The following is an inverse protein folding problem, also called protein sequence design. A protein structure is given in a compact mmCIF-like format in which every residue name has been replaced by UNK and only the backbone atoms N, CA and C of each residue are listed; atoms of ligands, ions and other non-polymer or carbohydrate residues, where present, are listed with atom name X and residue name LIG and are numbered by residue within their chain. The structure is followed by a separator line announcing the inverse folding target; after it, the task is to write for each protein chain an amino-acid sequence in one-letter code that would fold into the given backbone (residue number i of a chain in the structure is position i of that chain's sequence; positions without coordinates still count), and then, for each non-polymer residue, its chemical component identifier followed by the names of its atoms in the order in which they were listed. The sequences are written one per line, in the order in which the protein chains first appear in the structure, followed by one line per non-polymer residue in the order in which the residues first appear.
data_IF_433366801750
#
_entry.id   IF_433366801750
#
_cell.length_a   1.000
_cell.length_b   1.000
_cell.length_c   1.000
_cell.angle_alpha   90.00
_cell.angle_beta   90.00
_cell.angle_gamma   90.00
#
_symmetry.space_group_name_H-M   'P 1'
#
loop_
_entity.id
_entity.type
_entity.pdbx_description
1 polymer ?
#
# COMPACT_ATOMS: atom_id res chain seq x y z
N UNK A 1 -6.34 -15.34 19.08
CA UNK A 1 -6.17 -14.85 17.54
C UNK A 1 -5.26 -15.74 17.01
N UNK A 2 -5.34 -16.50 15.73
CA UNK A 2 -3.70 -17.00 14.91
C UNK A 2 -3.54 -15.77 14.50
N UNK A 3 -2.08 -16.13 13.70
CA UNK A 3 -0.88 -15.15 13.21
C UNK A 3 -1.29 -15.11 12.25
N UNK A 4 -1.77 -14.28 11.39
CA UNK A 4 -1.24 -14.39 9.40
C UNK A 4 -0.37 -13.67 9.16
N UNK A 5 0.74 -14.49 8.15
CA UNK A 5 2.02 -13.23 7.68
C UNK A 5 1.54 -13.54 6.35
N UNK A 6 1.83 -12.10 5.94
CA UNK A 6 1.43 -11.64 4.46
C UNK A 6 2.70 -10.96 4.22
N UNK A 7 3.55 -11.25 3.05
CA UNK A 7 4.76 -11.04 2.78
C UNK A 7 4.26 -10.29 0.88
N UNK A 8 4.76 -9.48 0.15
CA UNK A 8 4.08 -8.42 -0.68
C UNK A 8 5.52 -8.14 -1.31
N UNK A 9 5.91 -8.18 -2.18
CA UNK A 9 7.45 -7.75 -2.95
C UNK A 9 7.61 -7.28 -4.25
N UNK A 10 7.40 -5.81 -4.55
CA UNK A 10 7.00 -5.42 -6.10
C UNK A 10 8.17 -5.02 -6.79
N UNK A 11 8.41 -5.49 -7.54
CA UNK A 11 9.01 -4.62 -8.75
C UNK A 11 8.20 -3.62 -9.86
N UNK A 12 8.51 -2.73 -9.83
CA UNK A 12 7.74 -1.78 -10.90
C UNK A 12 8.72 -1.24 -11.86
N UNK A 13 8.14 -1.26 -12.84
CA UNK A 13 8.88 -0.42 -14.54
C UNK A 13 8.26 1.59 -13.78
N UNK A 14 8.90 2.22 -13.40
CA UNK A 14 8.42 3.66 -12.88
C UNK A 14 8.99 4.96 -13.53
N UNK A 15 8.39 6.00 -13.69
CA UNK A 15 8.85 7.10 -14.21
C UNK A 15 10.04 7.48 -13.87
N UNK A 16 11.18 8.25 -14.65
CA UNK A 16 12.44 8.78 -14.39
C UNK A 16 12.21 9.78 -13.60
N UNK A 17 11.31 10.49 -13.18
CA UNK A 17 10.92 11.64 -12.92
C UNK A 17 10.18 11.50 -11.41
N UNK A 18 10.35 10.29 -11.28
CA UNK A 18 9.07 10.34 -10.07
C UNK A 18 10.86 10.12 -8.80
N UNK A 19 10.89 11.10 -7.87
CA UNK A 19 11.57 11.25 -6.54
C UNK A 19 10.83 10.41 -5.30
N UNK A 20 11.94 9.77 -4.56
CA UNK A 20 11.88 9.68 -2.98
C UNK A 20 11.97 10.63 -2.18
N UNK A 21 11.17 10.77 -1.42
CA UNK A 21 11.59 11.64 -0.57
C UNK A 21 11.08 11.51 1.16
N UNK A 22 11.34 11.99 2.20
CA UNK A 22 10.57 11.93 3.49
C UNK A 22 10.07 12.44 4.15
N UNK A 23 8.57 11.92 4.82
CA UNK A 23 7.56 12.68 5.40
C UNK A 23 8.61 13.58 6.65
N UNK A 24 8.54 14.35 7.56
CA UNK A 24 8.77 14.61 8.86
C UNK A 24 8.47 13.71 9.62
N UNK A 25 8.07 12.91 9.96
CA UNK A 25 7.83 11.40 10.79
C UNK A 25 8.79 10.63 10.30
N UNK A 26 9.52 10.77 9.01
CA UNK A 26 10.60 9.29 8.32
C UNK A 26 9.86 8.32 7.39
N UNK A 27 8.20 8.59 7.33
CA UNK A 27 8.07 7.76 5.96
C UNK A 27 8.59 8.22 4.82
N UNK A 28 8.64 7.26 3.79
CA UNK A 28 9.06 6.84 2.90
C UNK A 28 7.89 7.23 2.22
N UNK A 29 7.62 8.46 0.94
CA UNK A 29 6.81 8.59 0.04
C UNK A 29 7.30 9.14 -1.86
N UNK A 30 6.93 8.77 -2.71
CA UNK A 30 6.94 9.04 -3.96
C UNK A 30 6.55 10.41 -4.28
N UNK A 31 7.34 11.83 -5.09
CA UNK A 31 6.92 12.73 -5.28
C UNK A 31 6.53 12.67 -6.28
N UNK A 32 5.61 12.98 -6.72
CA UNK A 32 5.20 12.62 -8.68
C UNK A 32 5.26 14.58 -9.74
N UNK A 33 5.54 14.62 -10.84
CA UNK A 33 5.82 15.94 -11.40
C UNK A 33 4.71 16.68 -11.49
N UNK A 34 4.10 16.30 -10.89
CA UNK A 34 2.62 17.05 -10.74
C UNK A 34 2.82 17.86 -9.28
N UNK A 35 3.67 17.54 -8.14
CA UNK A 35 3.56 17.59 -7.22
C UNK A 35 2.67 17.49 -5.74
N UNK A 36 2.26 15.89 -6.70
CA UNK A 36 1.63 14.97 -6.04
C UNK A 36 2.53 14.14 -5.16
N UNK A 37 1.80 13.58 -4.37
CA UNK A 37 2.63 12.22 -3.41
C UNK A 37 1.81 11.00 -3.21
N UNK A 38 2.69 9.85 -3.57
CA UNK A 38 2.19 8.56 -3.72
C UNK A 38 2.67 8.03 -2.59
N UNK A 39 1.72 7.31 -1.77
CA UNK A 39 1.98 6.32 -0.99
C UNK A 39 1.64 4.41 -1.41
N UNK A 40 2.75 3.45 -1.38
CA UNK A 40 1.82 2.15 -1.70
C UNK A 40 1.93 1.83 -0.88
N UNK A 41 0.73 1.49 -0.06
CA UNK A 41 0.20 0.61 1.39
C UNK A 41 -0.47 -0.76 0.87
N UNK A 42 -1.02 -1.38 1.72
CA UNK A 42 -2.17 -2.82 1.05
C UNK A 42 -3.34 -2.29 1.55
N UNK A 43 -4.23 -2.43 0.64
CA UNK A 43 -5.38 -2.59 0.02
C UNK A 43 -6.15 -3.62 0.51
N UNK A 44 -7.25 -3.89 0.78
CA UNK A 44 -7.70 -5.11 1.39
C UNK A 44 -9.10 -4.91 0.25
N UNK A 45 -8.86 -6.33 -0.55
CA UNK A 45 -10.11 -6.40 -1.54
C UNK A 45 -11.37 -7.64 -1.23
N UNK A 46 -12.31 -7.50 -1.69
CA UNK A 46 -13.63 -8.42 -0.85
C UNK A 46 -14.41 -8.50 -2.21
N UNK A 47 -14.50 -9.78 -2.22
CA UNK A 47 -15.15 -10.25 -3.17
C UNK A 47 -16.39 -11.62 -2.63
N UNK A 48 -18.10 -11.70 -2.72
CA UNK A 48 -18.71 -12.48 -2.26
C UNK A 48 -18.74 -13.86 -2.91
N UNK A 49 -17.96 -14.17 -4.01
CA UNK A 49 -17.49 -15.08 -4.40
C UNK A 49 -16.21 -15.15 -4.94
N UNK A 50 -15.59 -16.33 -4.30
CA UNK A 50 -14.23 -16.55 -5.01
C UNK A 50 -13.50 -16.08 -6.47
N UNK A 51 -15.18 -16.61 -6.86
CA UNK A 51 -14.54 -16.27 -8.82
C UNK A 51 -15.25 -15.58 -9.45
N UNK A 52 -15.42 -14.09 -8.44
CA UNK A 52 -16.28 -12.89 -8.53
C UNK A 52 -14.87 -11.82 -8.86
N UNK A 53 -15.70 -11.18 -9.28
CA UNK A 53 -14.34 -9.52 -9.71
C UNK A 53 -14.36 -8.68 -8.08
N UNK A 54 -13.09 -9.03 -7.34
CA UNK A 54 -12.26 -8.45 -6.47
C UNK A 54 -12.37 -6.41 -6.61
N UNK A 55 -12.75 -5.76 -5.54
CA UNK A 55 -12.71 -4.59 -5.53
C UNK A 55 -12.55 -3.90 -4.01
N UNK A 56 -12.30 -2.89 -4.09
CA UNK A 56 -11.94 -2.04 -2.09
C UNK A 56 -13.85 -2.07 -1.88
N UNK A 57 -14.10 -1.84 -0.53
CA UNK A 57 -15.11 -1.51 0.10
C UNK A 57 -14.92 -0.04 -0.11
N UNK A 58 -16.75 0.46 0.05
CA UNK A 58 -16.75 1.74 -0.02
C UNK A 58 -17.22 1.76 1.41
N UNK A 59 -17.05 0.60 2.63
CA UNK A 59 -17.40 0.86 3.95
C UNK A 59 -16.15 1.51 4.71
N UNK A 60 -15.84 2.20 4.69
CA UNK A 60 -15.11 2.97 5.94
C UNK A 60 -14.68 1.85 7.45
N UNK A 61 -15.84 1.62 7.59
CA UNK A 61 -15.74 0.99 8.96
C UNK A 61 -15.11 -0.31 9.14
N UNK A 62 -15.91 -1.04 7.90
CA UNK A 62 -14.95 -2.53 7.85
C UNK A 62 -13.62 -2.57 7.18
N UNK A 63 -13.25 -1.31 6.16
CA UNK A 63 -11.63 -1.02 6.01
C UNK A 63 -10.89 -1.13 7.10
N UNK A 64 -11.19 -0.11 7.95
CA UNK A 64 -10.54 0.77 9.32
C UNK A 64 -10.41 -0.68 10.42
N UNK A 65 -11.60 -1.74 10.46
CA UNK A 65 -11.53 -2.60 11.22
C UNK A 65 -10.42 -3.99 10.84
N UNK A 66 -10.16 -3.93 9.50
CA UNK A 66 -9.11 -5.11 8.87
C UNK A 66 -7.76 -4.21 8.85
N UNK A 67 -7.94 -2.67 8.88
CA UNK A 67 -6.50 -2.06 9.40
C UNK A 67 -5.72 -2.01 10.48
N UNK A 68 -6.63 -2.64 11.42
CA UNK A 68 -6.43 -2.31 12.95
C UNK A 68 -6.09 -3.38 13.18
N UNK A 69 -6.13 -4.49 12.65
CA UNK A 69 -5.22 -6.19 12.89
C UNK A 69 -3.84 -6.04 12.13
N UNK A 70 -3.58 -4.86 11.56
CA UNK A 70 -2.11 -4.87 10.90
C UNK A 70 -1.33 -4.21 12.55
N UNK A 71 -0.59 -5.74 12.80
CA UNK A 71 0.24 -5.21 14.36
C UNK A 71 1.46 -4.63 13.74
N UNK A 72 1.85 -4.66 12.33
CA UNK A 72 3.22 -4.07 11.62
C UNK A 72 2.93 -4.15 9.92
N UNK A 73 3.58 -3.09 9.71
CA UNK A 73 3.89 -2.56 8.51
C UNK A 73 5.12 -2.54 7.96
N UNK A 74 5.91 -3.27 6.89
CA UNK A 74 7.25 -2.63 6.48
C UNK A 74 7.36 -2.55 5.17
N UNK A 75 7.44 -1.59 4.48
CA UNK A 75 7.44 -0.94 3.39
C UNK A 75 8.80 -0.34 2.89
N UNK A 76 9.51 -0.79 1.39
CA UNK A 76 10.82 -0.68 1.28
C UNK A 76 10.70 0.12 0.07
N UNK A 77 11.09 1.50 -0.34
CA UNK A 77 11.42 1.70 -1.92
C UNK A 77 12.89 1.76 -1.95
N UNK A 78 13.10 1.59 -3.08
CA UNK A 78 14.25 1.33 -4.05
C UNK A 78 14.40 1.74 -5.17
N UNK A 79 14.88 2.84 -5.55
CA UNK A 79 15.21 3.29 -7.30
C UNK A 79 16.50 2.40 -7.99
N UNK A 80 15.57 1.41 -8.36
CA UNK A 80 17.13 0.57 -8.81
C UNK A 80 17.41 1.26 -9.95
N UNK A 81 18.99 1.51 -10.63
CA UNK A 81 19.55 1.98 -11.95
C UNK A 81 19.90 0.84 -13.10
#
# INVERSE_FOLDING_TARGET
MKKLNVTIQLEMSVPDDWELVETSEGTPVIRMPDGQFLDIAIEPLFASDPEDVWSSTEDEDVLNDILDMVESEAVTYEIVA
#
